data_IF_027183726855
#
_entry.id   IF_027183726855
#
_cell.length_a   1.000
_cell.length_b   1.000
_cell.length_c   1.000
_cell.angle_alpha   90.00
_cell.angle_beta   90.00
_cell.angle_gamma   90.00
#
_symmetry.space_group_name_H-M   'P 1'
#
loop_
_entity.id
_entity.type
_entity.pdbx_description
1 polymer ?
#
# COMPACT_ATOMS: atom_id res chain seq x y z
N UNK A 1 7.20 10.78 -11.52
CA UNK A 1 5.84 11.07 -12.85
C UNK A 1 4.16 11.00 -12.72
N UNK A 2 4.48 12.22 -12.52
CA UNK A 2 2.87 12.24 -12.43
C UNK A 2 1.23 11.83 -13.57
N UNK A 3 1.23 11.38 -13.86
CA UNK A 3 -0.34 10.83 -14.22
C UNK A 3 -1.01 11.43 -14.51
N UNK A 4 -1.27 12.04 -16.08
CA UNK A 4 -2.38 12.93 -16.19
C UNK A 4 -3.37 12.30 -15.39
N UNK A 5 -4.22 13.62 -15.31
CA UNK A 5 -5.74 13.41 -14.70
C UNK A 5 -6.63 12.25 -15.35
N UNK A 6 -6.99 11.99 -16.79
CA UNK A 6 -7.21 10.88 -17.54
C UNK A 6 -7.29 9.41 -17.22
N UNK A 7 -6.15 8.96 -16.57
CA UNK A 7 -5.71 7.72 -16.59
C UNK A 7 -5.89 7.64 -14.95
N UNK A 8 -5.75 8.53 -13.77
CA UNK A 8 -6.49 8.28 -12.43
C UNK A 8 -7.51 8.13 -12.25
N UNK A 9 -8.38 8.46 -13.22
CA UNK A 9 -9.83 8.31 -12.81
C UNK A 9 -10.72 6.76 -13.32
N UNK A 10 -9.90 5.94 -14.32
CA UNK A 10 -9.72 4.84 -14.72
C UNK A 10 -10.36 3.70 -13.85
N UNK A 11 -11.69 3.41 -13.77
CA UNK A 11 -11.65 2.26 -12.07
C UNK A 11 -12.15 2.70 -11.45
N UNK A 12 -12.16 4.28 -11.30
CA UNK A 12 -12.28 5.04 -9.78
C UNK A 12 -13.54 4.83 -9.45
N UNK A 13 -14.68 5.18 -10.37
CA UNK A 13 -15.94 4.69 -10.28
C UNK A 13 -16.71 3.79 -9.61
N UNK A 14 -15.98 2.70 -10.34
CA UNK A 14 -16.83 1.15 -9.90
C UNK A 14 -15.89 0.85 -8.63
N UNK A 15 -15.18 1.57 -8.29
CA UNK A 15 -14.45 1.79 -6.52
C UNK A 15 -15.26 2.15 -5.69
N UNK A 16 -15.80 3.27 -5.95
CA UNK A 16 -16.63 4.18 -5.55
C UNK A 16 -17.78 3.69 -5.55
N UNK A 17 -18.55 2.61 -5.71
CA UNK A 17 -19.94 1.99 -6.26
C UNK A 17 -19.85 1.27 -4.43
N UNK A 18 -20.98 1.81 -4.30
CA UNK A 18 -21.42 1.24 -2.67
C UNK A 18 -20.92 1.78 -1.50
N UNK A 19 -19.59 2.49 -1.89
CA UNK A 19 -18.90 3.33 -0.89
C UNK A 19 -19.11 4.75 -0.19
N UNK A 20 -19.62 4.31 0.97
CA UNK A 20 -20.43 5.46 1.73
C UNK A 20 -20.00 7.04 1.42
N UNK A 21 -20.53 8.27 1.16
CA UNK A 21 -19.63 9.04 0.65
C UNK A 21 -18.32 10.30 1.45
N UNK A 22 -18.64 9.29 2.85
CA UNK A 22 -17.61 10.04 3.50
C UNK A 22 -16.03 9.31 3.50
N UNK A 23 -16.19 7.86 2.90
CA UNK A 23 -15.18 7.26 2.90
C UNK A 23 -14.49 7.73 1.18
N UNK A 24 -15.47 7.88 0.17
CA UNK A 24 -14.76 8.32 -1.02
C UNK A 24 -13.50 9.05 -1.28
N UNK A 25 -12.80 10.03 -0.82
CA UNK A 25 -11.81 10.77 -1.05
C UNK A 25 -10.72 9.93 -0.08
N UNK A 26 -10.84 8.37 0.88
CA UNK A 26 -9.81 7.95 1.03
C UNK A 26 -10.15 6.64 -0.11
N UNK A 27 -11.15 6.02 -0.34
CA UNK A 27 -10.84 5.25 -1.28
C UNK A 27 -9.97 5.54 -3.06
N UNK A 28 -10.39 6.90 -2.65
CA UNK A 28 -9.68 7.73 -4.14
C UNK A 28 -8.59 7.74 -4.28
N UNK A 29 -7.59 8.23 -2.88
CA UNK A 29 -6.32 8.72 -2.68
C UNK A 29 -5.52 7.63 -3.18
N UNK A 30 -6.37 5.66 -2.25
CA UNK A 30 -5.85 5.00 -2.43
C UNK A 30 -6.04 4.16 -3.99
N UNK A 31 -6.87 4.43 -4.76
CA UNK A 31 -7.46 4.17 -5.85
C UNK A 31 -6.15 4.74 -7.12
N UNK A 32 -5.51 6.29 -6.62
CA UNK A 32 -4.96 7.30 -7.43
C UNK A 32 -3.89 5.98 -6.80
N UNK A 33 -2.93 5.87 -5.78
CA UNK A 33 -1.63 5.68 -5.46
C UNK A 33 -1.37 4.16 -6.67
N UNK A 34 -2.36 3.46 -6.19
CA UNK A 34 -2.48 1.86 -7.33
C UNK A 34 -2.21 2.12 -8.47
N UNK A 35 -2.99 2.98 -9.03
CA UNK A 35 -2.54 3.63 -10.81
C UNK A 35 -1.40 3.66 -10.81
N UNK A 36 -0.68 4.59 -10.34
CA UNK A 36 0.71 5.15 -10.19
C UNK A 36 1.64 3.80 -10.06
N UNK A 37 1.33 3.00 -9.35
CA UNK A 37 2.38 1.75 -9.14
C UNK A 37 1.81 0.42 -9.53
N UNK A 38 0.80 0.34 -10.47
CA UNK A 38 0.44 -0.54 -11.40
C UNK A 38 1.72 -1.67 -12.26
N UNK A 39 2.74 -1.28 -12.40
CA UNK A 39 3.74 -1.49 -13.38
C UNK A 39 4.81 -2.19 -11.86
N UNK A 40 4.70 -2.19 -10.89
CA UNK A 40 5.63 -2.11 -9.38
C UNK A 40 5.74 -3.94 -9.33
N UNK A 41 5.14 -4.47 -9.66
CA UNK A 41 4.88 -6.45 -10.02
C UNK A 41 4.71 -6.87 -11.62
N UNK A 42 5.18 -6.06 -12.15
CA UNK A 42 4.91 -6.60 -14.16
C UNK A 42 6.02 -7.91 -14.31
N UNK A 43 6.98 -8.28 -13.34
CA UNK A 43 7.76 -9.31 -13.54
C UNK A 43 7.29 -10.35 -13.22
N UNK A 44 6.44 -10.29 -12.01
CA UNK A 44 5.45 -11.46 -10.93
C UNK A 44 4.49 -12.06 -11.58
N UNK A 45 3.54 -11.17 -12.00
CA UNK A 45 1.66 -11.20 -12.02
C UNK A 45 1.09 -11.57 -10.95
N UNK A 46 0.21 -10.60 -11.16
CA UNK A 46 -0.90 -10.06 -9.71
C UNK A 46 -1.57 -11.16 -8.58
N UNK A 47 -1.68 -12.25 -9.24
CA UNK A 47 -1.80 -13.22 -9.07
C UNK A 47 -1.02 -14.11 -8.05
N UNK A 48 0.33 -13.74 -8.25
CA UNK A 48 1.66 -14.11 -6.97
C UNK A 48 1.85 -13.15 -6.07
N UNK A 49 1.40 -12.18 -6.12
CA UNK A 49 1.36 -11.00 -5.04
C UNK A 49 0.33 -10.82 -3.76
N UNK A 50 0.59 -11.19 -2.77
CA UNK A 50 0.28 -10.93 -1.36
C UNK A 50 -0.02 -9.32 -0.77
N UNK A 51 -1.31 -9.01 -0.40
CA UNK A 51 -1.90 -7.99 0.27
C UNK A 51 -2.37 -7.92 1.25
N UNK A 52 -1.76 -7.34 1.88
CA UNK A 52 -1.85 -6.57 3.18
C UNK A 52 -2.54 -5.54 3.18
N UNK A 53 -3.85 -5.50 3.36
CA UNK A 53 -4.90 -4.42 3.54
C UNK A 53 -5.10 -3.93 4.44
N UNK A 54 -5.13 -3.82 5.47
CA UNK A 54 -5.00 -3.42 6.89
C UNK A 54 -4.30 -3.88 7.85
N UNK A 55 -3.63 -3.27 8.85
CA UNK A 55 -3.24 -3.46 9.99
C UNK A 55 -3.65 -2.69 11.36
N UNK A 56 -4.34 -2.61 12.57
CA UNK A 56 -4.89 -2.28 13.49
C UNK A 56 -4.09 -2.96 14.55
N UNK A 57 -3.70 -2.35 15.88
CA UNK A 57 -3.30 -2.37 17.30
C UNK A 57 -3.66 -1.69 18.07
N UNK A 58 -3.97 -2.41 18.94
CA UNK A 58 -4.87 -1.60 20.17
C UNK A 58 -3.58 -0.67 21.14
N UNK A 59 -2.84 -1.40 21.39
CA UNK A 59 -1.32 -1.18 22.31
C UNK A 59 -0.32 -0.82 20.89
N UNK A 60 0.17 0.76 21.07
CA UNK A 60 1.48 0.80 20.39
C UNK A 60 2.73 0.25 20.99
N UNK A 61 4.04 0.64 20.57
CA UNK A 61 5.10 0.69 21.48
C UNK A 61 5.75 -0.81 21.62
N UNK A 62 4.65 -1.90 21.57
CA UNK A 62 5.21 -3.38 22.04
C UNK A 62 5.67 -4.06 20.98
N UNK A 63 5.78 -3.49 19.44
CA UNK A 63 6.47 -4.20 18.68
C UNK A 63 5.00 -5.25 17.73
N UNK A 64 4.09 -5.05 18.09
CA UNK A 64 2.86 -5.91 17.78
C UNK A 64 3.22 -5.69 16.33
N UNK A 65 2.68 -4.81 15.96
CA UNK A 65 2.82 -4.48 14.42
C UNK A 65 3.38 -4.81 13.56
N UNK A 66 5.27 -4.99 14.28
CA UNK A 66 6.25 -5.20 13.40
C UNK A 66 5.93 -7.07 13.31
N UNK A 67 5.16 -7.67 14.58
CA UNK A 67 5.48 -8.92 14.37
C UNK A 67 4.25 -9.88 13.81
N UNK A 68 3.26 -9.22 13.94
CA UNK A 68 2.19 -9.34 12.48
C UNK A 68 2.85 -8.90 11.01
N UNK A 69 3.30 -8.29 10.81
CA UNK A 69 3.95 -7.96 9.39
C UNK A 69 4.82 -8.99 9.07
N UNK A 70 5.73 -9.40 9.89
CA UNK A 70 6.74 -10.71 9.84
C UNK A 70 5.84 -11.68 9.55
N UNK A 71 4.85 -12.34 10.27
CA UNK A 71 4.41 -13.21 10.84
C UNK A 71 3.50 -13.33 8.99
N UNK A 72 2.99 -12.48 8.64
CA UNK A 72 2.23 -12.30 7.38
C UNK A 72 3.19 -12.67 6.24
N UNK A 73 4.30 -11.95 6.39
CA UNK A 73 5.40 -12.47 5.22
C UNK A 73 5.85 -13.44 4.94
N UNK A 74 5.94 -14.63 6.28
CA UNK A 74 6.14 -15.87 6.64
C UNK A 74 4.89 -16.53 6.11
N UNK A 75 3.67 -16.58 6.19
CA UNK A 75 2.37 -16.91 6.25
C UNK A 75 2.62 -16.97 4.20
N UNK A 76 2.65 -16.17 3.46
CA UNK A 76 3.10 -15.43 2.34
C UNK A 76 3.77 -16.71 1.72
N UNK A 77 5.13 -16.60 2.13
CA UNK A 77 6.34 -17.37 1.40
C UNK A 77 5.62 -18.53 1.59
N UNK A 78 5.02 -19.29 2.89
CA UNK A 78 4.38 -20.59 2.79
C UNK A 78 3.59 -20.80 1.58
N UNK A 79 2.62 -19.86 1.39
CA UNK A 79 1.55 -19.67 0.57
C UNK A 79 1.73 -20.01 -1.21
N UNK A 80 3.17 -19.53 -1.64
CA UNK A 80 4.02 -19.21 -2.88
C UNK A 80 3.86 -18.22 -3.57
N UNK A 81 3.48 -17.34 -2.52
CA UNK A 81 3.14 -16.32 -3.11
C UNK A 81 4.51 -15.28 -3.64
N UNK A 82 4.98 -14.69 -4.56
CA UNK A 82 6.19 -14.13 -4.84
C UNK A 82 6.62 -12.87 -4.36
N UNK A 83 5.54 -11.99 -4.05
CA UNK A 83 5.42 -10.59 -3.46
C UNK A 83 4.83 -10.41 -2.71
N UNK A 84 4.85 -9.13 -2.12
CA UNK A 84 4.25 -8.45 -0.99
C UNK A 84 3.55 -6.94 -0.93
N UNK A 85 2.62 -6.78 -0.91
CA UNK A 85 2.69 -4.92 -1.23
C UNK A 85 1.50 -4.81 0.10
N UNK A 86 1.79 -3.40 0.61
CA UNK A 86 0.77 -2.88 1.29
C UNK A 86 0.58 -1.44 0.77
N UNK A 87 -0.44 -0.19 1.42
CA UNK A 87 -0.74 0.97 1.42
C UNK A 87 -0.42 1.40 3.01
N UNK A 88 0.83 2.34 2.82
CA UNK A 88 1.33 2.62 4.43
C UNK A 88 0.56 4.19 4.71
N UNK A 89 -0.62 4.29 5.25
CA UNK A 89 -1.46 5.40 5.36
C UNK A 89 -0.57 6.57 6.66
N UNK A 90 0.39 6.28 7.21
CA UNK A 90 1.41 6.68 8.36
C UNK A 90 2.23 6.88 8.48
N UNK A 91 3.39 7.27 9.07
CA UNK A 91 4.44 7.38 8.97
C UNK A 91 5.37 5.84 10.11
N UNK A 92 4.51 5.51 11.10
CA UNK A 92 4.74 5.11 12.01
C UNK A 92 4.32 3.67 11.27
N UNK A 93 3.26 3.55 10.32
CA UNK A 93 2.78 2.13 9.73
C UNK A 93 3.80 1.84 8.49
N UNK A 94 4.70 2.81 7.96
CA UNK A 94 5.12 2.99 6.89
C UNK A 94 6.83 2.07 7.61
N UNK A 95 7.25 3.12 8.66
CA UNK A 95 8.70 2.57 9.34
C UNK A 95 8.05 1.01 10.09
N UNK A 96 7.01 0.17 10.38
CA UNK A 96 6.93 -0.75 10.68
C UNK A 96 7.27 -1.67 9.42
N UNK A 97 6.44 -1.50 7.93
CA UNK A 97 7.10 -2.23 7.23
C UNK A 97 8.41 -2.10 6.98
N UNK A 98 8.95 -1.04 6.77
CA UNK A 98 10.06 -0.71 6.41
C UNK A 98 11.13 -1.85 7.54
N UNK A 99 10.69 -1.93 8.68
CA UNK A 99 11.69 -2.78 9.25
C UNK A 99 11.54 -4.25 9.17
N UNK A 100 10.88 -4.65 8.43
CA UNK A 100 10.44 -6.25 7.75
C UNK A 100 11.25 -6.13 6.32
N UNK A 101 12.00 -5.19 6.28
CA UNK A 101 12.24 -4.98 4.48
C UNK A 101 11.24 -4.70 3.53
N UNK A 102 10.53 -4.11 3.73
CA UNK A 102 9.28 -3.29 2.40
C UNK A 102 10.15 -2.43 1.99
N UNK A 103 10.19 -1.86 0.87
CA UNK A 103 11.26 -0.75 0.40
C UNK A 103 9.15 -0.11 -0.40
N UNK A 104 9.94 2.04 -0.30
CA UNK A 104 8.84 2.20 -0.42
C UNK A 104 8.85 2.53 -2.19
N UNK A 105 7.87 2.59 -3.06
CA UNK A 105 7.74 2.29 -4.64
C UNK A 105 7.07 3.77 -4.97
N UNK A 106 6.23 4.55 -4.09
CA UNK A 106 5.85 5.72 -4.49
C UNK A 106 4.94 6.01 -3.59
N UNK A 107 4.35 7.73 -3.37
CA UNK A 107 3.74 8.00 -2.18
C UNK A 107 2.62 8.62 -3.36
N UNK A 108 1.66 9.46 -2.50
CA UNK A 108 0.45 10.55 -2.81
C UNK A 108 0.46 11.06 -1.71
N UNK A 109 1.10 12.81 -1.60
CA UNK A 109 0.67 13.68 -0.46
C UNK A 109 -0.46 13.93 -0.13
N UNK A 110 -0.88 14.06 1.05
CA UNK A 110 -2.37 14.35 1.02
C UNK A 110 -2.55 15.79 0.74
N UNK A 111 -1.59 16.68 1.18
CA UNK A 111 -1.74 17.88 1.03
C UNK A 111 -1.82 18.67 -0.66
N UNK A 112 -1.40 17.64 -1.59
CA UNK A 112 -1.58 17.65 -3.18
C UNK A 112 -2.97 17.08 -3.54
N UNK A 113 -3.35 16.02 -2.86
CA UNK A 113 -4.27 15.53 -3.24
C UNK A 113 -5.98 15.64 -3.89
N UNK A 114 -6.15 15.87 -4.50
CA UNK A 114 -7.77 16.77 -5.03
C UNK A 114 -8.80 15.23 -5.20
N UNK A 115 -10.04 15.70 -4.65
CA UNK A 115 -11.01 14.97 -5.10
C UNK A 115 -12.06 15.94 -4.90
N UNK A 116 -12.76 15.65 -6.22
CA UNK A 116 -13.99 16.03 -7.14
C UNK A 116 -14.16 17.98 -7.11
N UNK A 117 -12.06 18.30 -7.50
CA UNK A 117 -11.48 19.51 -7.58
C UNK A 117 -11.09 19.96 -6.26
N UNK A 118 -11.36 19.18 -4.88
CA UNK A 118 -11.10 19.75 -3.40
C UNK A 118 -9.72 19.30 -3.13
N UNK A 119 -8.94 20.00 -2.51
CA UNK A 119 -7.71 19.42 -1.66
C UNK A 119 -8.51 18.85 -0.16
N UNK A 120 -9.00 17.85 -0.18
CA UNK A 120 -9.87 17.15 1.05
C UNK A 120 -8.77 17.23 1.93
N UNK A 121 -7.80 16.85 2.31
CA UNK A 121 -6.58 16.42 3.12
C UNK A 121 -5.94 17.20 3.41
N UNK A 122 -6.12 18.64 2.77
CA UNK A 122 -4.97 19.76 3.37
C UNK A 122 -4.81 20.28 4.45
N UNK A 123 -5.99 20.11 5.12
CA UNK A 123 -6.07 20.89 6.80
C UNK A 123 -5.86 19.47 7.44
N UNK A 124 -5.27 18.35 7.15
CA UNK A 124 -4.62 17.35 8.10
C UNK A 124 -3.73 17.68 8.95
N UNK A 125 -3.31 17.23 10.19
CA UNK A 125 -2.19 18.10 11.23
C UNK A 125 -1.80 16.59 11.15
N UNK A 126 -0.29 17.08 11.66
CA UNK A 126 0.51 16.16 12.05
C UNK A 126 1.73 15.40 11.33
N UNK A 127 1.78 14.33 11.81
CA UNK A 127 3.27 13.61 10.88
C UNK A 127 3.21 12.97 9.71
N UNK A 128 1.76 12.55 9.39
CA UNK A 128 1.33 11.60 8.35
C UNK A 128 1.17 12.88 7.21
N UNK A 129 1.79 12.61 6.33
CA UNK A 129 2.33 13.37 4.58
C UNK A 129 1.63 12.66 3.59
N UNK A 130 1.27 11.51 3.77
CA UNK A 130 0.76 10.60 2.58
C UNK A 130 0.44 9.39 2.59
N UNK A 131 0.29 8.95 1.78
CA UNK A 131 -0.13 7.18 1.71
C UNK A 131 1.05 6.80 0.71
N UNK A 132 1.82 5.60 1.64
CA UNK A 132 3.05 5.15 0.68
C UNK A 132 2.75 3.55 0.41
N UNK A 133 3.24 3.45 -1.40
CA UNK A 133 3.18 2.31 -1.73
C UNK A 133 4.16 1.39 -1.15
N UNK A 134 4.00 0.11 -0.65
CA UNK A 134 4.87 -0.72 -0.04
C UNK A 134 5.41 -1.73 -0.68
N UNK A 135 6.50 -2.49 -0.71
CA UNK A 135 6.54 -3.45 -1.83
C UNK A 135 7.90 -4.02 -1.71
N UNK A 136 7.72 -5.69 -1.13
CA UNK A 136 8.87 -6.73 -0.75
C UNK A 136 8.31 -8.17 -1.78
N UNK A 137 9.24 -8.24 -2.24
CA UNK A 137 9.74 -9.18 -3.51
C UNK A 137 10.29 -10.75 -2.79
N UNK A 138 10.10 -11.57 -3.06
CA UNK A 138 11.06 -12.98 -2.72
C UNK A 138 11.66 -13.21 -3.34
N UNK A 139 13.04 -13.76 -2.90
CA UNK A 139 14.16 -14.03 -3.93
C UNK A 139 13.90 -15.88 -4.33
N UNK A 140 13.89 -15.91 -5.06
CA UNK A 140 13.73 -17.19 -5.99
C UNK A 140 15.23 -18.43 -5.33
N UNK A 141 16.07 -17.67 -5.66
CA UNK A 141 17.08 -18.33 -5.29
C UNK A 141 17.55 -19.63 -4.23
N UNK A 142 16.60 -19.24 -3.17
CA UNK A 142 16.86 -19.95 -1.65
C UNK A 142 16.43 -21.82 -1.79
N UNK A 143 15.35 -21.94 -2.60
CA UNK A 143 15.17 -23.05 -2.58
C UNK A 143 15.47 -24.29 -3.72
N UNK A 144 16.09 -23.31 -4.31
CA UNK A 144 16.78 -24.63 -5.88
C UNK A 144 17.91 -25.02 -4.88
N UNK A 145 18.83 -25.25 -3.93
CA UNK A 145 19.91 -25.80 -3.31
C UNK A 145 19.37 -26.45 -2.40
N UNK A 146 17.97 -26.50 -1.49
CA UNK A 146 17.70 -27.48 -0.61
C UNK A 146 17.23 -28.73 -0.97
N UNK A 147 16.87 -28.94 -2.19
CA UNK A 147 16.71 -29.68 -3.20
C UNK A 147 18.15 -30.49 -3.77
#
# INVERSE_FOLDING_TARGET
>A
MCLRPPQVMVGLEEELEGVEESYRPITAIHHQLRVQNVAAFDEIGIEKIFDIGMIGVERTGLGISTNLIRRSVLLAGCLGFRGIKTEATGIFSREAFERVGFHPAGSVQYADFEFQGRRVFAGMEGSDTGVTFMKKKFFQSSLTHIL
#
